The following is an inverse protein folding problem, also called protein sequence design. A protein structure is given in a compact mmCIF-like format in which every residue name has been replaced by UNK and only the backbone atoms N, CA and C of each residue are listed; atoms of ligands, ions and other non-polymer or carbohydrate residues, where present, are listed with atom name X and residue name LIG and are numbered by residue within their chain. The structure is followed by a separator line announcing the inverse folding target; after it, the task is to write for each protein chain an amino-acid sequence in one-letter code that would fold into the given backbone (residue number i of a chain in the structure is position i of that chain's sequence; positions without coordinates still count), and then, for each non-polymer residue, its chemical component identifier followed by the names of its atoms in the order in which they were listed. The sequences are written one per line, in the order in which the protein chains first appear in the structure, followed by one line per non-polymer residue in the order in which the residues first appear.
data_IF_197620220029
#
_entry.id   IF_197620220029
#
_cell.length_a   1.000
_cell.length_b   1.000
_cell.length_c   1.000
_cell.angle_alpha   90.00
_cell.angle_beta   90.00
_cell.angle_gamma   90.00
#
_symmetry.space_group_name_H-M   'P 1'
#
loop_
_entity.id
_entity.type
_entity.pdbx_description
1 polymer ?
#
# COMPACT_ATOMS: atom_id res chain seq x y z
N UNK A 1 -15.33 36.38 9.00
CA UNK A 1 -15.14 35.22 9.72
C UNK A 1 -15.91 34.07 8.83
N UNK A 2 -15.43 33.70 7.91
CA UNK A 2 -15.36 32.42 6.83
C UNK A 2 -15.23 30.74 7.96
N UNK A 3 -16.29 30.51 8.04
CA UNK A 3 -16.05 28.63 8.24
C UNK A 3 -16.67 27.94 7.57
N UNK A 4 -16.86 27.60 6.52
CA UNK A 4 -17.60 26.23 5.84
C UNK A 4 -16.56 25.40 5.97
N UNK A 5 -16.72 25.06 6.94
CA UNK A 5 -16.86 23.17 7.61
C UNK A 5 -17.27 22.11 7.45
N UNK A 6 -17.58 21.78 6.07
CA UNK A 6 -18.70 21.21 5.89
C UNK A 6 -17.91 19.06 6.41
N UNK A 7 -18.22 18.78 7.18
CA UNK A 7 -17.63 17.37 7.67
C UNK A 7 -18.24 16.27 6.70
N UNK A 8 -17.87 15.10 6.23
CA UNK A 8 -18.38 14.46 5.81
C UNK A 8 -18.06 13.77 4.62
N UNK A 9 -16.50 14.44 3.84
CA UNK A 9 -16.07 13.13 3.11
C UNK A 9 -14.91 12.43 3.73
N UNK A 10 -15.21 11.04 3.91
CA UNK A 10 -14.71 10.49 4.12
C UNK A 10 -13.62 10.08 2.74
N UNK A 11 -12.60 10.24 2.19
CA UNK A 11 -11.91 9.75 0.87
C UNK A 11 -11.52 8.07 0.94
N UNK A 12 -11.76 7.53 1.83
CA UNK A 12 -11.62 6.13 2.09
C UNK A 12 -12.22 5.94 0.65
N UNK A 13 -11.60 5.27 -0.14
CA UNK A 13 -12.13 4.50 -0.78
C UNK A 13 -12.13 2.78 -0.13
N UNK A 14 -13.63 2.12 0.29
CA UNK A 14 -13.68 1.27 0.70
C UNK A 14 -13.36 0.31 -0.50
N UNK A 15 -12.14 -0.43 -0.03
CA UNK A 15 -11.41 -1.59 -0.62
C UNK A 15 -12.21 -2.77 0.34
N UNK A 16 -13.45 -2.69 -0.55
CA UNK A 16 -14.14 -4.54 0.11
C UNK A 16 -13.53 -5.41 -0.78
N UNK A 17 -13.11 -6.48 0.44
CA UNK A 17 -12.46 -8.16 -0.06
C UNK A 17 -10.59 -7.63 -0.34
N UNK A 18 -10.61 -6.94 0.46
CA UNK A 18 -8.71 -7.45 0.52
C UNK A 18 -8.29 -6.93 -1.14
N UNK A 19 -7.85 -5.87 -1.19
CA UNK A 19 -7.25 -5.27 -2.75
C UNK A 19 -5.72 -6.49 -2.96
N UNK A 20 -6.37 -7.28 -3.77
CA UNK A 20 -5.78 -8.63 -4.75
C UNK A 20 -5.03 -7.88 -5.64
N UNK A 21 -3.38 -7.78 -5.55
CA UNK A 21 -2.39 -7.71 -6.52
C UNK A 21 -2.78 -9.00 -7.95
N UNK A 22 -3.13 -8.19 -8.92
CA UNK A 22 -3.61 -8.69 -9.59
C UNK A 22 -2.08 -9.06 -10.77
N UNK A 23 -1.72 -10.27 -11.62
CA UNK A 23 -0.74 -9.99 -12.67
C UNK A 23 -0.74 -9.36 -13.63
N UNK A 24 -1.51 -8.16 -14.09
CA UNK A 24 -1.40 -7.49 -14.66
C UNK A 24 -0.65 -5.91 -13.75
N UNK A 25 -0.77 -5.95 -12.71
CA UNK A 25 -0.17 -5.22 -11.58
C UNK A 25 0.93 -5.69 -11.51
N UNK A 26 1.11 -6.95 -11.47
CA UNK A 26 2.48 -7.12 -10.60
C UNK A 26 3.42 -7.06 -12.35
N UNK A 27 3.02 -7.21 -13.29
CA UNK A 27 4.36 -6.85 -14.51
C UNK A 27 4.17 -5.49 -14.56
N UNK A 28 3.20 -4.44 -14.24
CA UNK A 28 3.80 -3.18 -14.09
C UNK A 28 4.73 -3.09 -12.68
N UNK A 29 4.33 -3.45 -12.06
CA UNK A 29 5.40 -3.38 -10.61
C UNK A 29 6.78 -3.43 -11.10
N UNK A 30 7.17 -4.61 -11.96
CA UNK A 30 8.25 -5.58 -11.82
C UNK A 30 8.79 -4.61 -12.80
N UNK A 31 8.32 -4.02 -13.85
CA UNK A 31 8.61 -2.86 -15.25
C UNK A 31 9.04 -1.61 -14.07
N UNK A 32 8.68 -1.14 -13.43
CA UNK A 32 9.00 0.08 -12.60
C UNK A 32 10.44 -0.23 -12.07
N UNK A 33 10.19 -1.62 -11.49
CA UNK A 33 11.38 -1.95 -10.51
C UNK A 33 12.93 -2.00 -11.16
N UNK A 34 11.91 -1.97 -12.80
CA UNK A 34 13.52 -2.63 -13.37
C UNK A 34 14.00 -4.18 -13.62
N UNK A 35 12.73 -5.06 -13.16
CA UNK A 35 13.11 -6.12 -13.29
C UNK A 35 12.26 -7.09 -14.45
N UNK A 36 13.10 -7.86 -14.60
CA UNK A 36 12.11 -9.11 -15.46
C UNK A 36 12.00 -10.22 -15.08
N UNK A 37 10.37 -10.61 -14.76
CA UNK A 37 9.99 -11.82 -14.22
C UNK A 37 9.36 -12.49 -15.25
N UNK A 38 9.84 -13.91 -15.56
CA UNK A 38 9.18 -14.85 -16.36
C UNK A 38 7.69 -14.76 -16.43
N UNK A 39 7.10 -15.16 -17.04
CA UNK A 39 5.43 -15.27 -17.49
C UNK A 39 4.90 -16.56 -16.23
N UNK A 40 5.46 -16.98 -16.49
CA UNK A 40 5.25 -18.80 -15.68
C UNK A 40 5.18 -18.24 -14.06
N UNK A 41 6.17 -17.20 -13.75
CA UNK A 41 6.31 -16.63 -11.88
C UNK A 41 5.08 -15.67 -12.02
N UNK A 42 4.87 -14.91 -12.84
CA UNK A 42 4.06 -13.52 -12.82
C UNK A 42 2.70 -13.99 -11.73
N UNK A 43 1.80 -15.00 -11.61
CA UNK A 43 0.93 -15.61 -10.93
C UNK A 43 1.21 -15.86 -9.63
N UNK A 44 2.05 -16.26 -9.06
CA UNK A 44 2.53 -16.87 -7.98
C UNK A 44 3.17 -15.32 -7.31
N UNK A 45 4.44 -14.65 -7.65
CA UNK A 45 4.27 -13.27 -7.77
C UNK A 45 3.53 -12.30 -7.19
N UNK A 46 2.06 -12.30 -8.26
CA UNK A 46 1.20 -11.82 -7.76
C UNK A 46 0.34 -12.26 -6.41
N UNK A 47 0.25 -13.67 -5.81
CA UNK A 47 -0.22 -14.03 -5.40
C UNK A 47 0.77 -14.07 -3.82
N UNK A 48 2.03 -13.54 -3.86
CA UNK A 48 2.89 -13.45 -2.88
C UNK A 48 2.89 -12.38 -2.56
N UNK A 49 2.77 -11.29 -3.16
CA UNK A 49 2.54 -9.44 -2.78
C UNK A 49 1.20 -9.54 -2.74
N UNK A 50 -0.12 -10.16 -2.84
CA UNK A 50 -1.37 -9.73 -2.46
C UNK A 50 -1.33 -10.30 -0.88
N UNK A 51 -0.50 -11.46 -0.72
CA UNK A 51 -0.51 -11.88 0.92
C UNK A 51 0.41 -10.88 1.84
N UNK A 52 1.49 -10.22 1.16
CA UNK A 52 2.42 -9.10 1.70
C UNK A 52 1.52 -7.81 2.18
N UNK A 53 0.72 -7.34 1.53
CA UNK A 53 -0.53 -6.89 1.60
C UNK A 53 -1.60 -7.01 2.86
N UNK A 54 -1.76 -8.12 2.78
CA UNK A 54 -2.91 -8.82 3.82
C UNK A 54 -2.02 -8.45 5.23
N UNK A 55 -0.75 -8.95 4.88
CA UNK A 55 -0.15 -8.85 6.48
C UNK A 55 0.33 -7.92 7.05
N UNK A 56 0.70 -7.30 6.52
CA UNK A 56 0.75 -5.16 6.79
C UNK A 56 -0.78 -4.05 7.04
N UNK A 57 -1.82 -4.90 6.10
CA UNK A 57 -3.14 -4.56 6.56
C UNK A 57 -3.81 -4.02 7.65
N UNK A 58 -3.25 -4.24 9.05
CA UNK A 58 -3.29 -3.40 10.30
C UNK A 58 -2.42 -2.33 10.44
N UNK A 59 -2.07 -1.97 9.62
CA UNK A 59 -1.35 -0.86 10.06
C UNK A 59 -2.16 0.40 9.32
N UNK A 60 -2.98 0.44 8.17
CA UNK A 60 -4.31 0.95 8.06
C UNK A 60 -5.19 1.59 9.25
N UNK A 61 -5.17 0.92 10.29
CA UNK A 61 -6.08 0.96 11.32
C UNK A 61 -5.36 2.06 12.02
N UNK A 62 -3.56 2.57 12.18
CA UNK A 62 -3.38 3.38 12.37
C UNK A 62 -3.95 4.50 13.02
N UNK A 63 -3.63 5.45 13.64
CA UNK A 63 -4.13 6.93 13.86
C UNK A 63 -3.18 7.83 13.98
N UNK A 64 -2.91 8.19 12.51
CA UNK A 64 -1.42 8.56 12.46
C UNK A 64 -1.31 10.53 11.87
N UNK A 65 -2.64 10.37 12.35
CA UNK A 65 -3.19 12.22 12.91
C UNK A 65 -2.36 12.83 13.69
N UNK A 66 -1.68 14.10 13.13
CA UNK A 66 -0.80 14.73 13.82
C UNK A 66 0.84 14.16 13.87
N UNK A 67 1.38 12.78 13.49
CA UNK A 67 2.26 11.81 13.62
C UNK A 67 3.51 12.53 12.48
N UNK A 68 4.68 12.88 13.14
CA UNK A 68 5.34 13.49 11.50
C UNK A 68 6.18 12.02 11.74
N UNK A 69 6.07 11.81 9.93
CA UNK A 69 6.71 10.67 9.53
C UNK A 69 8.41 10.48 9.36
N UNK A 70 9.17 9.38 10.47
CA UNK A 70 10.92 9.28 10.50
C UNK A 70 11.40 9.60 9.02
N UNK A 71 11.88 10.28 8.79
CA UNK A 71 12.75 10.60 7.48
C UNK A 71 14.11 10.34 7.30
N UNK A 72 14.21 10.63 8.20
CA UNK A 72 15.46 9.54 8.98
C UNK A 72 16.14 8.45 9.61
N UNK A 73 16.80 8.30 9.09
CA UNK A 73 17.18 6.51 9.40
C UNK A 73 17.63 6.71 10.90
N UNK A 74 17.20 5.70 11.85
CA UNK A 74 17.95 5.93 13.36
C UNK A 74 19.01 5.05 13.68
N UNK A 75 20.01 5.88 13.57
CA UNK A 75 21.48 5.09 14.11
C UNK A 75 21.08 3.97 14.90
N UNK A 76 20.38 3.52 15.85
CA UNK A 76 20.21 2.55 16.69
C UNK A 76 19.77 0.95 16.23
N UNK A 77 18.95 0.98 14.85
CA UNK A 77 18.40 0.44 13.84
C UNK A 77 19.55 -0.73 13.36
N UNK A 78 20.54 -0.57 14.02
CA UNK A 78 21.73 -1.27 13.54
C UNK A 78 21.87 -3.07 13.82
#
# INVERSE_FOLDING_TARGET
MSDDYAPGRSYVRETGDGERITPETTRLLAALAGFAVPDEDIELLAAALSSQLRSIATLDELDLTDVNPAVEFDPRWR
#
